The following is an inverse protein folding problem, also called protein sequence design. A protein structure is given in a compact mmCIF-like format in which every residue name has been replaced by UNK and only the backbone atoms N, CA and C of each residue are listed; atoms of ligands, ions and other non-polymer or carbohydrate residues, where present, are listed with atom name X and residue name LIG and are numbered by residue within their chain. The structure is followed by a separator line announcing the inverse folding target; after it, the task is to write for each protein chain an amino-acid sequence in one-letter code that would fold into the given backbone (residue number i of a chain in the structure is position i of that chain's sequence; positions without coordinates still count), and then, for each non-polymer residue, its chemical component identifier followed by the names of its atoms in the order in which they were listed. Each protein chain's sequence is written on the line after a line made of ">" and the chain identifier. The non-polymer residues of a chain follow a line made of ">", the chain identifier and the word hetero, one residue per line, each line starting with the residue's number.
data_IF_590304197809
#
_entry.id   IF_590304197809
#
_cell.length_a   1.000
_cell.length_b   1.000
_cell.length_c   1.000
_cell.angle_alpha   90.00
_cell.angle_beta   90.00
_cell.angle_gamma   90.00
#
_symmetry.space_group_name_H-M   'P 1'
#
loop_
_entity.id
_entity.type
_entity.pdbx_description
1 polymer ?
#
# COMPACT_ATOMS: atom_id res chain seq x y z
N UNK A 1 27.07 -5.56 -0.11
CA UNK A 1 26.12 -4.53 -1.27
C UNK A 1 26.25 -2.77 -0.77
N UNK A 2 26.02 -2.60 -1.57
CA UNK A 2 25.81 -0.68 -1.42
C UNK A 2 24.98 -0.25 -2.79
N UNK A 3 24.11 0.52 -1.91
CA UNK A 3 23.16 1.09 -2.86
C UNK A 3 22.66 2.39 -3.08
N UNK A 4 22.76 3.59 -3.48
CA UNK A 4 21.90 4.78 -3.15
C UNK A 4 20.52 4.72 -3.32
N UNK A 5 20.02 5.57 -2.72
CA UNK A 5 18.42 5.73 -2.57
C UNK A 5 18.09 7.08 -1.76
N UNK A 6 17.27 7.47 -2.71
CA UNK A 6 16.84 9.31 -2.97
C UNK A 6 16.40 9.78 -1.39
N UNK A 7 15.57 8.36 -0.66
CA UNK A 7 15.39 8.91 0.66
C UNK A 7 16.66 8.47 2.05
N UNK A 8 16.98 7.59 2.21
CA UNK A 8 17.87 7.04 2.81
C UNK A 8 19.45 7.43 3.02
N UNK A 9 19.89 7.96 1.08
CA UNK A 9 21.06 8.23 0.94
C UNK A 9 21.88 6.92 0.72
N UNK A 10 23.02 6.76 1.58
CA UNK A 10 23.81 5.52 1.21
C UNK A 10 22.73 4.21 2.28
N UNK A 11 22.55 3.26 1.77
CA UNK A 11 22.09 2.03 2.02
C UNK A 11 23.33 1.01 1.94
N UNK A 12 23.25 0.55 2.94
CA UNK A 12 24.32 -0.78 3.46
C UNK A 12 23.74 -1.94 3.86
N UNK A 13 24.14 -3.27 3.06
CA UNK A 13 24.01 -4.61 3.90
C UNK A 13 25.57 -5.44 3.80
N UNK A 14 25.85 -5.11 5.36
CA UNK A 14 27.30 -6.04 5.59
C UNK A 14 27.11 -6.62 6.58
N UNK A 15 26.48 -6.86 7.61
CA UNK A 15 26.10 -7.77 8.45
C UNK A 15 26.30 -9.22 8.14
N UNK A 16 26.37 -10.12 9.15
CA UNK A 16 26.14 -11.69 8.71
C UNK A 16 24.66 -11.86 8.49
N UNK A 17 23.68 -11.14 9.42
CA UNK A 17 22.33 -11.32 9.20
C UNK A 17 21.69 -10.39 8.00
N UNK A 18 22.40 -9.57 7.32
CA UNK A 18 22.09 -9.04 6.19
C UNK A 18 22.78 -9.83 4.76
N UNK A 19 22.99 -10.79 5.01
CA UNK A 19 23.66 -11.88 3.75
C UNK A 19 22.15 -12.09 2.96
N UNK A 20 21.62 -12.76 3.80
CA UNK A 20 20.53 -13.20 3.47
C UNK A 20 19.58 -12.03 2.44
N UNK A 21 19.24 -10.65 2.80
CA UNK A 21 18.79 -9.36 1.98
C UNK A 21 20.16 -9.51 0.49
N UNK A 22 21.11 -9.59 0.17
CA UNK A 22 21.88 -9.87 -0.50
C UNK A 22 20.92 -10.90 -1.53
N UNK A 23 21.44 -12.26 -0.86
CA UNK A 23 20.48 -13.26 -1.84
C UNK A 23 19.25 -13.10 -2.58
N UNK A 24 18.24 -12.68 -1.87
CA UNK A 24 17.15 -12.69 -2.06
C UNK A 24 16.76 -11.59 -3.00
N UNK A 25 17.70 -10.27 -2.99
CA UNK A 25 17.62 -8.83 -4.06
C UNK A 25 18.20 -9.51 -5.50
N UNK A 26 18.62 -10.66 -5.62
CA UNK A 26 18.96 -11.84 -6.77
C UNK A 26 18.20 -12.48 -7.30
N UNK A 27 16.86 -12.11 -6.51
CA UNK A 27 15.50 -13.35 -6.87
C UNK A 27 14.55 -12.71 -7.86
N UNK A 28 14.75 -13.44 -9.01
CA UNK A 28 13.23 -13.27 -9.66
C UNK A 28 12.00 -12.44 -9.33
N UNK A 29 11.75 -12.84 -8.11
CA UNK A 29 10.64 -11.97 -7.77
C UNK A 29 10.49 -11.15 -7.02
N UNK A 30 12.17 -10.21 -6.46
CA UNK A 30 11.87 -9.49 -6.08
C UNK A 30 12.65 -8.17 -7.28
N UNK A 31 13.16 -8.85 -7.93
CA UNK A 31 13.37 -8.00 -9.34
C UNK A 31 12.13 -7.57 -10.00
N UNK A 32 10.95 -8.30 -9.74
CA UNK A 32 10.00 -7.86 -10.57
C UNK A 32 9.14 -6.61 -10.15
N UNK A 33 9.74 -6.66 -8.97
CA UNK A 33 9.01 -5.25 -8.26
C UNK A 33 9.80 -3.76 -8.50
N UNK A 34 10.50 -4.17 -9.77
CA UNK A 34 11.41 -2.86 -10.20
C UNK A 34 10.46 -2.32 -11.46
N UNK A 35 9.26 -3.40 -11.97
CA UNK A 35 8.63 -3.12 -13.29
C UNK A 35 6.97 -2.59 -12.21
N UNK A 36 6.80 -2.53 -11.25
CA UNK A 36 5.40 -2.18 -10.88
C UNK A 36 5.70 -1.36 -9.66
N UNK A 37 4.84 0.09 -9.98
CA UNK A 37 4.71 1.39 -9.59
C UNK A 37 4.41 1.49 -8.08
N UNK A 38 4.97 1.94 -7.28
CA UNK A 38 4.57 1.83 -5.79
C UNK A 38 2.80 2.63 -5.67
N UNK A 39 2.87 3.78 -6.41
CA UNK A 39 1.53 4.67 -6.22
C UNK A 39 0.74 4.74 -7.99
N UNK A 40 1.10 3.48 -8.54
CA UNK A 40 0.31 3.21 -9.66
C UNK A 40 0.13 4.45 -11.00
N UNK A 41 -1.20 4.78 -10.44
CA UNK A 41 -1.25 6.15 -11.49
C UNK A 41 -1.42 7.16 -11.12
N UNK A 42 -0.64 7.77 -9.71
CA UNK A 42 -0.19 8.83 -8.99
C UNK A 42 0.78 9.60 -10.02
N UNK A 43 1.68 9.25 -11.09
CA UNK A 43 2.43 9.99 -12.19
C UNK A 43 1.61 11.15 -12.82
N UNK A 44 0.21 10.59 -12.84
CA UNK A 44 -1.03 11.77 -13.84
C UNK A 44 -0.94 12.85 -13.04
N UNK A 45 -0.94 13.51 -11.49
CA UNK A 45 -1.15 14.06 -10.70
C UNK A 45 -0.10 14.54 -10.21
N UNK A 46 1.19 13.61 -10.04
CA UNK A 46 2.64 14.12 -9.22
C UNK A 46 3.87 13.42 -10.27
N UNK A 47 4.02 14.03 -11.21
CA UNK A 47 5.26 13.63 -12.34
C UNK A 47 6.23 13.00 -11.72
N UNK A 48 6.74 13.33 -10.58
CA UNK A 48 7.85 12.62 -9.95
C UNK A 48 7.71 11.50 -9.30
N UNK A 49 6.40 11.01 -9.02
CA UNK A 49 5.63 9.75 -8.76
C UNK A 49 5.99 8.43 -9.46
N UNK A 50 6.96 8.24 -10.16
CA UNK A 50 7.00 7.04 -10.47
C UNK A 50 8.09 5.81 -9.96
N UNK A 51 8.53 5.79 -8.95
CA UNK A 51 9.34 5.08 -7.67
C UNK A 51 8.13 3.61 -7.66
N UNK A 52 9.64 2.67 -7.43
CA UNK A 52 8.65 1.59 -7.66
C UNK A 52 8.74 0.83 -6.45
N UNK A 53 7.93 -0.59 -6.27
CA UNK A 53 7.79 -0.96 -4.86
C UNK A 53 9.59 -1.70 -4.66
N UNK A 54 10.26 -1.99 -5.67
CA UNK A 54 11.50 -2.33 -5.44
C UNK A 54 12.06 -1.54 -4.36
N UNK A 55 12.50 -0.29 -4.63
CA UNK A 55 12.64 1.24 -4.25
C UNK A 55 12.35 1.09 -2.47
N UNK A 56 11.01 0.95 -2.62
CA UNK A 56 10.28 0.87 -1.43
C UNK A 56 10.43 -0.85 -0.36
N UNK A 57 10.96 -1.82 -1.06
CA UNK A 57 10.98 -2.81 -0.32
C UNK A 57 12.53 -2.67 -0.01
N UNK A 58 13.63 -2.19 -0.52
CA UNK A 58 14.97 -2.28 -0.22
C UNK A 58 15.24 -1.07 0.84
N UNK A 59 14.06 0.10 0.91
CA UNK A 59 13.70 0.92 2.18
C UNK A 59 13.47 0.92 3.21
N UNK A 60 11.94 -0.17 3.18
CA UNK A 60 11.45 -0.85 4.45
C UNK A 60 12.38 -1.56 5.59
N UNK A 61 13.40 -2.41 4.68
CA UNK A 61 14.59 -3.47 4.54
C UNK A 61 15.39 -2.79 5.56
N UNK A 62 16.07 -1.26 4.95
CA UNK A 62 16.73 -0.55 5.62
C UNK A 62 16.69 0.32 7.04
N UNK A 63 14.98 0.74 6.90
CA UNK A 63 14.56 0.99 8.07
C UNK A 63 14.32 -0.38 8.99
N UNK A 64 13.89 -1.64 8.38
CA UNK A 64 14.35 -2.50 9.69
C UNK A 64 15.50 -2.61 10.42
N UNK A 65 16.77 -2.67 9.62
CA UNK A 65 18.33 -2.94 9.89
C UNK A 65 18.23 -1.34 11.20
N UNK A 66 17.84 -0.70 10.92
CA UNK A 66 17.50 0.60 11.85
C UNK A 66 17.26 0.31 13.18
N UNK A 67 16.07 -0.77 13.06
CA UNK A 67 15.02 -0.70 13.95
C UNK A 67 15.57 -1.78 14.73
N UNK A 68 15.83 -2.72 14.20
CA UNK A 68 16.97 -3.80 14.85
C UNK A 68 17.82 -3.30 15.99
N UNK A 69 18.81 -2.41 14.99
CA UNK A 69 19.88 -1.60 15.81
C UNK A 69 19.34 -1.29 17.13
N UNK A 70 18.21 -0.67 17.33
CA UNK A 70 17.62 0.11 18.54
C UNK A 70 17.44 -1.28 18.95
N UNK A 71 16.36 -1.71 19.02
CA UNK A 71 15.81 -3.20 19.55
C UNK A 71 17.03 -3.72 20.45
N UNK A 72 18.23 -3.86 19.57
CA UNK A 72 19.57 -4.87 20.71
C UNK A 72 20.29 -3.68 21.29
N UNK A 73 20.06 -2.37 21.15
CA UNK A 73 20.59 -1.54 22.13
C UNK A 73 19.47 -1.81 23.41
N UNK A 74 18.49 -1.67 23.56
CA UNK A 74 17.61 -1.66 25.10
C UNK A 74 17.14 -3.44 25.34
N UNK A 75 17.00 -4.39 24.63
CA UNK A 75 16.62 -5.28 24.93
C UNK A 75 17.75 -6.39 26.23
N UNK A 76 18.51 -5.22 26.27
CA UNK A 76 19.71 -6.08 27.24
C UNK A 76 19.39 -6.68 28.85
N UNK A 77 18.02 -5.62 29.17
CA UNK A 77 17.05 -5.65 30.28
C UNK A 77 16.40 -7.30 30.00
N UNK A 78 15.88 -7.65 28.89
CA UNK A 78 14.85 -8.58 28.63
C UNK A 78 15.92 -10.18 28.85
N UNK A 79 15.24 -10.96 28.93
CA UNK A 79 15.63 -12.76 29.01
C UNK A 79 16.26 -13.08 27.64
N UNK A 80 17.22 -13.83 27.31
CA UNK A 80 17.78 -14.23 26.43
C UNK A 80 17.02 -14.72 25.27
N UNK A 81 15.74 -15.54 26.01
CA UNK A 81 15.25 -16.31 24.61
C UNK A 81 13.71 -15.11 23.87
N UNK A 82 14.14 -14.08 24.85
CA UNK A 82 13.42 -12.62 24.58
C UNK A 82 13.66 -11.65 23.38
N UNK A 83 15.06 -12.12 23.51
CA UNK A 83 16.33 -10.86 22.48
C UNK A 83 15.92 -11.07 21.08
N UNK A 84 16.71 -9.94 20.60
CA UNK A 84 16.73 -10.42 18.68
C UNK A 84 18.64 -10.79 18.48
N UNK A 85 18.46 -12.21 18.48
CA UNK A 85 19.38 -13.12 17.84
C UNK A 85 19.52 -13.05 16.35
N UNK A 86 20.60 -13.42 15.62
CA UNK A 86 20.88 -13.46 14.45
C UNK A 86 19.58 -13.79 13.32
N UNK A 87 18.97 -14.60 14.54
CA UNK A 87 18.11 -15.77 13.28
C UNK A 87 16.98 -15.33 13.06
N UNK A 88 16.35 -14.10 14.55
CA UNK A 88 15.25 -13.54 14.15
C UNK A 88 15.56 -12.03 13.84
N UNK A 89 16.66 -11.61 13.65
CA UNK A 89 17.00 -10.76 12.58
C UNK A 89 16.67 -10.98 11.47
N UNK A 90 17.34 -11.73 10.85
CA UNK A 90 17.24 -12.63 9.68
C UNK A 90 15.94 -12.73 9.29
N UNK A 91 14.86 -13.19 10.06
CA UNK A 91 13.63 -13.43 9.56
C UNK A 91 12.69 -12.08 9.61
N UNK A 92 13.40 -11.11 10.73
CA UNK A 92 12.78 -9.40 10.28
C UNK A 92 13.22 -9.11 8.79
N UNK A 93 14.32 -9.09 8.86
CA UNK A 93 15.22 -8.03 7.94
C UNK A 93 14.68 -8.85 6.38
N UNK A 94 13.99 -10.18 5.77
CA UNK A 94 13.59 -11.04 5.19
C UNK A 94 12.04 -10.71 5.22
N UNK A 95 11.31 -10.44 6.08
CA UNK A 95 9.66 -10.39 6.02
C UNK A 95 9.71 -8.79 5.67
N UNK A 96 10.93 -7.97 5.80
CA UNK A 96 10.79 -7.10 5.06
C UNK A 96 10.76 -6.06 3.99
N UNK A 97 11.99 -6.96 3.46
CA UNK A 97 12.30 -6.93 1.76
C UNK A 97 10.71 -7.86 1.23
N UNK A 98 10.20 -8.97 2.05
CA UNK A 98 9.10 -9.68 1.00
C UNK A 98 7.53 -9.20 1.07
N UNK A 99 7.31 -8.46 2.13
CA UNK A 99 5.86 -8.24 2.28
C UNK A 99 5.15 -7.62 1.30
N UNK A 100 5.74 -7.34 0.57
CA UNK A 100 5.34 -6.28 -0.94
C UNK A 100 5.26 -7.44 -2.03
N UNK A 101 5.69 -8.68 -1.81
CA UNK A 101 6.20 -9.21 -2.96
C UNK A 101 4.70 -10.24 -4.02
N UNK A 102 3.20 -9.95 -3.76
CA UNK A 102 2.50 -10.74 -3.72
C UNK A 102 1.98 -9.15 -4.84
N UNK A 103 1.90 -8.09 -4.72
CA UNK A 103 1.91 -7.26 -5.78
C UNK A 103 1.42 -7.30 -6.80
N UNK A 104 0.50 -7.28 -7.60
CA UNK A 104 0.01 -7.14 -9.10
C UNK A 104 0.73 -5.69 -9.73
N UNK A 105 0.29 -5.68 -11.14
CA UNK A 105 0.05 -4.02 -11.82
C UNK A 105 -0.64 -3.55 -11.43
N UNK A 106 -0.55 -1.86 -11.22
CA UNK A 106 -1.41 -1.31 -10.83
C UNK A 106 -2.29 -1.08 -9.28
N UNK A 107 -1.07 -2.15 -9.02
CA UNK A 107 -1.91 -2.89 -6.96
C UNK A 107 -3.04 -3.64 -6.92
N UNK A 108 -3.65 -2.27 -6.10
CA UNK A 108 -4.43 -3.15 -5.34
C UNK A 108 -6.35 -2.70 -6.75
N UNK A 109 -5.90 -2.13 -7.71
CA UNK A 109 -6.61 -2.05 -8.81
C UNK A 109 -7.03 -3.50 -9.76
N UNK A 110 -5.85 -3.98 -9.95
CA UNK A 110 -5.55 -5.10 -10.53
C UNK A 110 -6.34 -6.54 -9.91
N UNK A 111 -6.77 -6.36 -8.32
CA UNK A 111 -6.91 -7.14 -7.64
C UNK A 111 -8.64 -7.35 -7.36
N UNK A 112 -9.06 -5.79 -7.24
CA UNK A 112 -10.36 -5.71 -7.37
C UNK A 112 -11.40 -6.09 -8.58
N UNK A 113 -10.47 -5.84 -9.65
CA UNK A 113 -11.34 -5.95 -11.59
C UNK A 113 -10.95 -7.03 -11.51
N UNK A 114 -10.27 -7.81 -11.75
CA UNK A 114 -9.50 -9.16 -12.49
C UNK A 114 -10.15 -10.36 -11.55
N UNK A 115 -10.52 -10.10 -10.23
CA UNK A 115 -10.79 -11.26 -9.35
C UNK A 115 -10.28 -12.16 -8.74
N UNK A 116 -8.89 -11.78 -8.64
CA UNK A 116 -8.02 -12.34 -8.44
C UNK A 116 -8.14 -12.26 -6.96
N UNK A 117 -7.38 -13.37 -6.45
CA UNK A 117 -6.27 -13.09 -5.19
C UNK A 117 -6.01 -12.03 -4.46
N UNK A 118 -6.46 -11.90 -3.37
CA UNK A 118 -5.30 -10.13 -2.35
C UNK A 118 -3.92 -10.70 -2.45
N UNK A 119 -3.44 -9.33 -2.81
CA UNK A 119 -1.77 -9.82 -2.80
C UNK A 119 -1.26 -9.84 -1.46
N UNK A 120 -1.93 -10.39 -0.71
CA UNK A 120 -1.03 -10.97 1.05
C UNK A 120 -1.37 -12.87 0.39
N UNK A 121 -2.15 -13.12 -0.43
CA UNK A 121 -2.21 -14.77 -0.94
C UNK A 121 -1.73 -14.84 -1.58
N UNK A 122 -1.05 -13.96 -2.75
CA UNK A 122 0.17 -14.18 -3.77
C UNK A 122 1.31 -13.99 -2.70
N UNK A 123 1.82 -13.11 -1.74
CA UNK A 123 2.77 -12.99 -0.64
C UNK A 123 2.83 -14.63 -0.75
N UNK A 124 2.24 -14.67 0.14
CA UNK A 124 2.12 -16.13 1.01
C UNK A 124 2.54 -17.21 0.25
N UNK A 125 1.78 -17.21 -1.61
CA UNK A 125 2.11 -18.21 -2.51
C UNK A 125 4.31 -18.19 -2.60
N UNK A 126 4.38 -16.97 -2.68
CA UNK A 126 5.70 -16.79 -3.29
C UNK A 126 6.52 -17.06 -2.34
N UNK A 127 6.26 -16.96 -1.06
CA UNK A 127 6.98 -17.20 0.20
C UNK A 127 7.09 -19.07 0.09
N UNK A 128 5.83 -19.53 -0.28
CA UNK A 128 6.11 -21.19 0.40
C UNK A 128 5.92 -22.07 -0.58
N UNK A 129 5.70 -21.87 -2.47
CA UNK A 129 5.87 -23.02 -2.95
C UNK A 129 7.24 -22.97 -3.88
N UNK A 130 7.85 -24.12 -3.52
CA UNK A 130 9.33 -24.67 -3.54
C UNK A 130 9.83 -24.03 -5.31
N UNK A 131 9.03 -24.12 -6.15
CA UNK A 131 9.06 -23.14 -7.56
C UNK A 131 10.27 -22.13 -7.90
N UNK A 132 9.63 -21.44 -6.37
CA UNK A 132 10.21 -19.86 -6.78
C UNK A 132 11.71 -19.58 -5.86
N UNK A 133 12.37 -18.79 -6.43
CA UNK A 133 13.36 -18.11 -5.80
C UNK A 133 13.76 -18.02 -4.70
N UNK A 134 12.48 -17.14 -4.08
CA UNK A 134 13.03 -16.51 -2.74
C UNK A 134 12.56 -18.11 -1.93
N UNK A 135 11.56 -18.81 -2.49
CA UNK A 135 11.47 -19.79 -0.89
C UNK A 135 12.55 -20.89 -0.87
N UNK A 136 13.65 -20.89 -2.52
CA UNK A 136 14.77 -21.44 -2.36
C UNK A 136 15.99 -21.29 -1.66
N UNK A 137 15.97 -19.72 -1.63
CA UNK A 137 17.30 -18.58 -0.96
C UNK A 137 16.63 -19.06 0.63
N UNK A 138 15.73 -18.82 0.95
CA UNK A 138 15.05 -19.18 2.60
C UNK A 138 15.28 -20.55 2.68
N UNK A 139 14.78 -21.38 2.33
CA UNK A 139 14.79 -22.87 3.04
C UNK A 139 16.44 -23.03 3.22
N UNK A 140 17.32 -22.75 1.73
CA UNK A 140 18.82 -22.80 2.01
C UNK A 140 20.04 -22.47 3.07
N UNK A 141 19.24 -21.33 4.04
CA UNK A 141 19.48 -21.06 5.19
C UNK A 141 19.14 -22.15 6.43
N UNK A 142 17.73 -22.29 6.51
CA UNK A 142 17.03 -23.09 7.19
C UNK A 142 15.69 -23.39 6.73
N UNK A 143 15.50 -24.97 6.84
CA UNK A 143 14.44 -25.74 6.22
C UNK A 143 12.96 -25.21 6.16
N UNK A 144 12.83 -24.33 7.67
CA UNK A 144 10.96 -23.54 8.38
C UNK A 144 11.44 -21.97 8.15
N UNK A 145 12.71 -21.54 7.39
CA UNK A 145 12.93 -20.09 7.20
C UNK A 145 11.52 -19.40 6.76
N UNK A 146 11.03 -19.79 5.22
CA UNK A 146 10.12 -19.52 4.52
C UNK A 146 8.60 -19.70 5.24
N UNK A 147 8.15 -20.59 6.13
CA UNK A 147 7.17 -20.39 7.15
C UNK A 147 6.93 -19.52 8.15
N UNK A 148 7.98 -19.58 8.58
CA UNK A 148 8.40 -18.35 9.92
C UNK A 148 8.52 -16.72 9.32
N UNK A 149 9.01 -16.67 7.97
CA UNK A 149 8.94 -15.55 7.50
C UNK A 149 7.57 -15.03 6.59
N UNK A 150 7.38 -16.22 6.45
CA UNK A 150 5.24 -15.64 6.14
C UNK A 150 4.56 -15.43 7.59
N UNK A 151 4.63 -15.99 8.20
CA UNK A 151 4.18 -15.62 9.28
C UNK A 151 4.10 -14.27 9.98
N UNK A 152 5.52 -13.99 10.04
CA UNK A 152 5.96 -12.50 10.66
C UNK A 152 5.62 -11.83 9.04
N UNK A 153 5.48 -11.47 8.17
CA UNK A 153 4.76 -11.07 7.34
C UNK A 153 3.50 -10.54 7.63
N UNK A 154 2.74 -11.64 7.82
CA UNK A 154 1.17 -11.36 9.02
C UNK A 154 1.03 -11.04 9.96
N UNK A 155 2.08 -10.43 10.48
CA UNK A 155 2.35 -10.06 11.67
C UNK A 155 2.19 -11.03 12.93
N UNK A 156 2.48 -12.42 12.64
CA UNK A 156 2.47 -13.38 13.82
C UNK A 156 4.58 -13.82 13.89
N UNK A 157 4.28 -13.31 14.85
CA UNK A 157 5.71 -14.32 15.80
C UNK A 157 5.97 -14.06 17.11
N UNK A 158 6.69 -14.93 17.45
CA UNK A 158 6.60 -15.52 18.92
C UNK A 158 7.37 -13.94 20.07
N UNK A 159 7.90 -13.04 19.21
CA UNK A 159 8.10 -11.49 19.87
C UNK A 159 7.42 -10.58 19.23
N UNK A 160 6.06 -10.36 19.96
CA UNK A 160 5.35 -9.32 19.55
C UNK A 160 5.74 -8.07 19.33
N UNK A 161 6.73 -7.82 19.82
CA UNK A 161 7.52 -6.26 19.17
C UNK A 161 8.16 -6.60 17.39
N UNK A 162 8.20 -7.74 17.39
CA UNK A 162 9.01 -7.56 15.61
C UNK A 162 7.59 -7.69 14.61
N UNK A 163 6.63 -8.93 15.21
CA UNK A 163 5.25 -8.74 14.84
C UNK A 163 4.87 -7.57 14.49
N UNK A 164 4.81 -6.45 15.39
CA UNK A 164 4.22 -5.01 15.22
C UNK A 164 5.33 -4.08 14.22
N UNK A 165 6.48 -4.60 14.38
CA UNK A 165 7.96 -3.66 13.57
C UNK A 165 7.34 -4.11 12.05
N UNK A 166 6.67 -5.01 11.92
CA UNK A 166 6.34 -5.74 10.26
C UNK A 166 5.60 -5.23 9.87
N UNK A 167 4.20 -5.50 10.54
CA UNK A 167 2.64 -5.39 10.29
C UNK A 167 2.25 -4.76 11.97
N UNK A 168 1.77 -3.46 11.89
CA UNK A 168 1.21 -2.68 13.24
C UNK A 168 1.13 -1.53 12.44
N UNK A 169 0.70 -0.12 14.17
CA UNK A 169 0.32 0.79 13.59
C UNK A 169 1.48 1.27 12.87
N UNK A 170 2.95 1.45 14.03
CA UNK A 170 4.11 2.14 13.68
C UNK A 170 4.88 0.66 13.07
N UNK A 171 5.23 0.27 12.10
CA UNK A 171 6.22 -0.93 11.22
C UNK A 171 6.85 0.15 10.26
N UNK A 172 7.82 -0.58 9.94
CA UNK A 172 8.98 -0.30 8.98
C UNK A 172 8.47 0.01 7.68
N UNK A 173 7.39 -0.88 7.20
CA UNK A 173 6.55 -0.24 5.77
C UNK A 173 5.83 1.08 5.61
N UNK A 174 5.16 1.57 6.68
CA UNK A 174 4.69 2.93 7.01
C UNK A 174 6.19 4.53 7.39
N UNK A 175 7.25 3.57 8.01
CA UNK A 175 8.18 4.23 8.07
C UNK A 175 8.89 4.55 6.37
N UNK A 176 8.87 3.76 5.84
CA UNK A 176 9.56 4.02 4.47
C UNK A 176 8.79 4.79 3.26
N UNK A 177 7.64 4.39 3.37
CA UNK A 177 6.69 5.02 2.09
C UNK A 177 6.15 5.75 2.35
N UNK A 178 6.12 6.01 3.46
CA UNK A 178 5.48 7.64 3.59
C UNK A 178 6.36 9.10 3.21
N UNK A 179 7.53 8.39 3.97
CA UNK A 179 8.50 9.35 3.29
C UNK A 179 9.11 9.36 2.14
N UNK A 180 9.09 8.15 1.32
CA UNK A 180 9.35 7.69 -0.05
C UNK A 180 8.18 8.35 -1.20
N UNK A 181 6.85 8.68 -0.61
CA UNK A 181 6.07 9.03 -1.39
C UNK A 181 6.05 10.27 -1.01
N UNK A 182 6.28 10.89 0.39
CA UNK A 182 6.68 12.18 -0.14
C UNK A 182 7.71 12.97 -0.93
N UNK A 183 8.73 12.27 -1.11
CA UNK A 183 9.68 12.74 -1.66
C UNK A 183 9.76 12.38 -3.18
N UNK A 184 8.95 11.68 -4.06
CA UNK A 184 8.84 11.14 -4.88
C UNK A 184 7.15 12.14 -5.40
N UNK A 185 6.15 12.22 -5.10
CA UNK A 185 5.17 13.64 -5.51
C UNK A 185 5.42 14.60 -5.08
N UNK A 186 6.49 15.21 -4.02
CA UNK A 186 7.36 16.13 -3.63
C UNK A 186 6.46 17.29 -2.30
N UNK A 187 5.37 16.20 -1.95
CA UNK A 187 4.16 16.92 -1.06
C UNK A 187 4.97 16.72 0.36
N UNK A 188 5.29 18.03 1.24
CA UNK A 188 6.04 18.45 2.60
C UNK A 188 5.53 17.60 3.43
N UNK A 189 4.27 17.42 3.37
CA UNK A 189 3.65 16.98 4.84
C UNK A 189 4.14 15.26 5.29
N UNK A 190 4.40 14.61 4.29
CA UNK A 190 5.01 13.66 4.29
C UNK A 190 5.77 13.35 5.64
N UNK A 191 6.68 14.39 5.50
CA UNK A 191 8.23 13.94 6.54
C UNK A 191 7.96 13.82 7.49
N UNK A 192 8.57 13.55 9.10
CA UNK A 192 8.74 12.86 9.96
C UNK A 192 9.96 13.18 10.80
N UNK A 193 10.49 13.01 11.93
CA UNK A 193 12.21 12.73 12.09
C UNK A 193 12.29 11.29 12.60
N UNK A 194 12.39 10.16 11.53
CA UNK A 194 12.79 8.65 11.82
C UNK A 194 13.71 8.58 12.77
N UNK A 195 14.83 9.17 12.36
CA UNK A 195 16.10 9.35 13.67
C UNK A 195 15.65 9.37 14.95
N UNK A 196 14.61 10.36 15.28
CA UNK A 196 14.15 10.39 16.38
C UNK A 196 12.96 9.65 16.87
N UNK A 197 12.60 9.46 16.06
CA UNK A 197 11.29 8.13 16.18
C UNK A 197 11.87 6.68 16.69
N UNK A 198 13.31 6.50 15.92
CA UNK A 198 13.53 4.96 16.25
C UNK A 198 13.90 5.21 17.87
N UNK A 199 14.96 5.97 17.74
CA UNK A 199 15.50 6.61 19.41
C UNK A 199 14.33 6.78 20.04
N UNK A 200 13.17 7.00 19.94
CA UNK A 200 12.17 6.74 21.11
C UNK A 200 11.69 5.56 21.39
N UNK A 201 11.45 4.76 20.62
CA UNK A 201 11.17 3.32 20.94
C UNK A 201 11.90 2.48 22.18
N UNK A 202 10.89 1.88 22.64
CA UNK A 202 11.19 1.34 24.23
C UNK A 202 10.36 0.35 24.05
N UNK A 203 10.52 -0.85 24.80
CA UNK A 203 9.73 -1.94 25.52
C UNK A 203 8.17 -1.62 26.29
N UNK A 204 7.04 -1.82 26.12
CA UNK A 204 6.02 -1.45 26.87
C UNK A 204 6.11 -3.30 27.80
N UNK A 205 4.77 -2.96 28.74
CA UNK A 205 4.60 -4.07 29.56
C UNK A 205 4.07 -5.54 28.81
N UNK A 206 4.78 -6.67 29.33
CA UNK A 206 4.54 -7.77 28.65
C UNK A 206 3.08 -8.28 29.64
N UNK A 207 1.89 -9.02 29.26
CA UNK A 207 0.57 -9.66 29.96
C UNK A 207 1.60 -10.65 30.35
N UNK A 208 2.54 -11.15 30.59
CA UNK A 208 2.92 -12.21 31.15
C UNK A 208 4.58 -12.24 31.20
N UNK A 209 5.19 -12.80 32.46
CA UNK A 209 6.80 -13.27 32.43
C UNK A 209 7.15 -13.78 31.16
N UNK A 210 5.92 -14.86 30.78
CA UNK A 210 6.72 -15.85 29.77
C UNK A 210 6.26 -15.56 28.38
N UNK A 211 5.55 -14.30 28.27
CA UNK A 211 5.42 -13.32 27.09
C UNK A 211 6.66 -12.22 27.01
N UNK A 212 7.03 -12.25 25.57
CA UNK A 212 7.88 -11.03 25.17
C UNK A 212 7.41 -9.44 25.32
N UNK A 213 7.63 -8.22 25.96
CA UNK A 213 7.06 -7.25 25.82
C UNK A 213 6.94 -6.62 24.22
N UNK A 214 5.50 -5.96 23.95
CA UNK A 214 5.43 -5.21 22.85
C UNK A 214 5.79 -4.03 22.71
N UNK A 215 6.12 -3.63 21.04
CA UNK A 215 7.00 -2.49 21.55
C UNK A 215 6.45 -1.00 21.54
N UNK A 216 6.50 -0.12 22.14
CA UNK A 216 6.35 0.87 23.06
C UNK A 216 7.12 2.48 22.50
N UNK A 217 6.53 3.25 22.91
CA UNK A 217 6.98 4.93 22.72
C UNK A 217 7.97 5.32 24.36
N UNK A 218 9.04 5.54 24.31
CA UNK A 218 9.39 6.61 25.49
C UNK A 218 8.47 7.60 25.76
N UNK A 219 7.45 7.99 27.22
CA UNK A 219 6.83 9.09 26.93
C UNK A 219 7.66 10.56 27.40
N UNK A 220 9.25 9.96 28.05
CA UNK A 220 9.73 11.22 28.38
C UNK A 220 9.90 12.62 26.81
N UNK A 221 10.20 11.82 25.43
CA UNK A 221 10.53 12.19 23.98
C UNK A 221 9.77 11.81 22.64
N UNK A 222 9.50 10.68 23.13
CA UNK A 222 8.60 10.13 21.86
C UNK A 222 7.40 10.44 21.56
N UNK A 223 6.52 11.39 22.56
CA UNK A 223 5.61 11.74 22.16
C UNK A 223 5.33 12.66 20.58
N UNK A 224 6.39 13.78 20.48
CA UNK A 224 5.95 14.68 19.30
C UNK A 224 6.87 13.68 18.06
N UNK A 225 7.02 12.95 18.34
CA UNK A 225 7.88 12.70 17.24
C UNK A 225 6.74 11.03 16.55
N UNK A 226 5.85 10.82 17.83
CA UNK A 226 4.99 9.60 17.35
C UNK A 226 3.64 10.60 16.44
N UNK A 227 3.36 11.69 16.98
CA UNK A 227 2.51 12.69 16.62
C UNK A 227 2.64 13.14 15.33
N UNK A 228 3.72 13.66 14.93
CA UNK A 228 4.44 13.93 13.79
C UNK A 228 4.49 12.69 12.68
N UNK A 229 4.76 11.66 13.08
CA UNK A 229 4.35 9.98 12.37
C UNK A 229 3.14 9.86 11.86
N UNK A 230 2.13 10.14 12.48
CA UNK A 230 0.86 9.50 12.30
C UNK A 230 -0.01 11.41 11.68
N UNK A 231 0.52 12.32 11.92
CA UNK A 231 0.18 13.17 11.38
C UNK A 231 0.94 13.65 9.89
N UNK A 232 1.74 12.85 9.65
CA UNK A 232 2.56 12.93 8.21
C UNK A 232 1.31 12.05 7.71
N UNK A 233 1.20 10.75 8.37
CA UNK A 233 0.56 9.77 7.26
C UNK A 233 -0.94 10.75 7.10
N UNK A 234 -1.52 10.86 8.15
CA UNK A 234 -2.82 11.85 7.82
C UNK A 234 -2.50 12.77 6.59
N UNK A 235 -1.82 13.57 6.67
CA UNK A 235 -1.86 14.39 5.38
C UNK A 235 -1.65 14.32 3.96
N UNK A 236 -0.77 12.79 4.18
CA UNK A 236 -0.46 12.05 2.92
C UNK A 236 -1.54 11.17 2.50
N UNK A 237 -2.62 11.09 3.21
CA UNK A 237 -3.94 10.70 2.63
C UNK A 237 -4.78 11.28 2.16
N UNK A 238 -5.07 13.13 3.24
CA UNK A 238 -5.79 13.60 2.03
C UNK A 238 -5.05 14.25 0.73
N UNK A 239 -3.57 14.63 0.65
CA UNK A 239 -2.86 15.10 -0.48
C UNK A 239 -2.61 14.29 -1.50
N UNK A 240 -2.22 13.09 -1.69
CA UNK A 240 -1.54 11.99 -2.44
C UNK A 240 -2.69 11.38 -2.65
N UNK A 241 -3.17 10.22 -1.36
CA UNK A 241 -3.89 8.83 -1.71
C UNK A 241 -5.40 9.27 -2.24
N UNK A 242 -5.83 10.29 -1.73
CA UNK A 242 -7.14 10.66 -2.16
C UNK A 242 -7.72 12.19 -2.79
N UNK A 243 -6.21 11.78 -3.46
CA UNK A 243 -6.00 12.90 -4.96
C UNK A 243 -7.40 12.70 -5.96
N UNK A 244 -7.80 14.01 -6.10
CA UNK A 244 -9.09 13.39 -7.17
C UNK A 244 -8.93 13.45 -8.71
N UNK A 245 -7.32 13.79 -8.52
CA UNK A 245 -6.79 13.07 -9.93
C UNK A 245 -6.66 11.68 -10.15
N UNK A 246 -5.78 11.48 -9.14
CA UNK A 246 -4.99 9.74 -8.74
C UNK A 246 -6.78 8.90 -8.86
N UNK A 247 -8.14 9.18 -7.71
CA UNK A 247 -9.02 8.86 -8.04
C UNK A 247 -9.98 8.47 -9.37
N UNK A 248 -9.70 9.75 -10.17
CA UNK A 248 -10.42 9.98 -11.46
C UNK A 248 -9.66 9.06 -12.20
N UNK A 249 -8.09 8.85 -11.93
CA UNK A 249 -7.91 7.87 -13.19
C UNK A 249 -7.56 6.06 -12.98
N UNK A 250 -7.88 6.04 -11.42
CA UNK A 250 -8.29 4.58 -10.78
C UNK A 250 -10.00 4.61 -11.38
N UNK A 251 -10.84 4.98 -11.43
CA UNK A 251 -12.00 4.84 -11.54
C UNK A 251 -12.31 4.39 -13.45
N UNK A 252 -11.30 5.38 -14.40
CA UNK A 252 -11.15 4.70 -15.25
C UNK A 252 -10.67 3.42 -15.79
N UNK A 253 -9.22 3.72 -15.15
CA UNK A 253 -8.43 2.01 -15.19
C UNK A 253 -9.66 0.66 -14.58
N UNK A 254 -10.73 1.35 -13.75
CA UNK A 254 -11.47 0.30 -13.31
C UNK A 254 -12.30 -0.36 -13.97
N UNK A 255 -12.94 0.77 -15.04
CA UNK A 255 -14.07 0.76 -16.03
C UNK A 255 -12.80 -0.03 -17.35
N UNK A 256 -12.30 0.49 -17.93
CA UNK A 256 -11.57 -0.30 -18.74
C UNK A 256 -11.08 -1.94 -18.25
N UNK A 257 -10.53 -2.25 -17.20
CA UNK A 257 -10.33 -3.12 -16.60
C UNK A 257 -11.73 -4.25 -16.79
N UNK A 258 -12.86 -3.68 -16.42
CA UNK A 258 -14.07 -4.38 -16.49
C UNK A 258 -14.54 -4.59 -17.63
N UNK A 259 -14.18 -3.96 -17.97
CA UNK A 259 -14.58 -3.76 -19.80
C UNK A 259 -13.94 -5.13 -20.40
N UNK A 260 -12.75 -5.17 -20.63
CA UNK A 260 -11.41 -5.86 -20.87
C UNK A 260 -12.35 -7.30 -20.37
N UNK A 261 -12.62 -7.72 -19.37
CA UNK A 261 -12.24 -8.71 -18.15
C UNK A 261 -13.91 -8.86 -19.41
N UNK A 262 -14.79 -8.56 -19.29
CA UNK A 262 -16.38 -9.23 -19.82
C UNK A 262 -16.14 -9.29 -20.88
N UNK A 263 -15.30 -8.64 -22.22
CA UNK A 263 -15.49 -9.33 -23.42
C UNK A 263 -14.39 -10.26 -23.67
N UNK A 264 -13.37 -10.27 -23.08
CA UNK A 264 -12.07 -11.90 -22.53
C UNK A 264 -12.90 -12.64 -22.16
N UNK A 265 -13.62 -12.66 -21.03
CA UNK A 265 -14.72 -13.79 -20.86
C UNK A 265 -16.01 -14.47 -22.21
N UNK A 266 -16.45 -13.40 -22.38
CA UNK A 266 -17.16 -13.37 -23.89
C UNK A 266 -16.60 -14.29 -25.15
N UNK A 267 -15.11 -14.51 -24.80
CA UNK A 267 -13.98 -15.12 -26.09
C UNK A 267 -13.54 -14.24 -26.97
N UNK A 268 -13.81 -12.82 -26.65
CA UNK A 268 -13.52 -11.39 -27.74
C UNK A 268 -11.83 -11.82 -27.66
N UNK A 269 -10.87 -11.11 -28.64
CA UNK A 269 -9.54 -11.10 -28.44
C UNK A 269 -9.56 -9.80 -28.88
N UNK A 270 -8.93 -9.34 -27.84
CA UNK A 270 -7.96 -8.13 -27.48
C UNK A 270 -6.56 -8.54 -28.00
N UNK A 271 -6.35 -7.45 -29.03
CA UNK A 271 -4.42 -7.47 -29.44
C UNK A 271 -3.77 -6.98 -27.65
N UNK A 272 -2.37 -7.47 -27.66
CA UNK A 272 -1.70 -7.46 -26.95
C UNK A 272 -1.99 -7.73 -25.31
N UNK A 273 -2.64 -8.52 -25.36
CA UNK A 273 -3.84 -8.98 -23.93
C UNK A 273 -2.55 -9.67 -23.11
N UNK A 274 -1.85 -9.59 -22.11
CA UNK A 274 -0.73 -10.88 -21.70
C UNK A 274 -1.73 -12.01 -21.77
N UNK A 275 -1.19 -13.29 -21.45
CA UNK A 275 -1.66 -14.11 -21.40
C UNK A 275 -2.40 -14.51 -20.03
N UNK A 276 -2.20 -14.33 -18.84
CA UNK A 276 -2.07 -14.44 -17.72
C UNK A 276 -3.71 -13.67 -17.48
N UNK A 277 -3.84 -12.33 -18.13
CA UNK A 277 -4.96 -11.58 -17.99
C UNK A 277 -6.31 -12.18 -18.83
N UNK A 278 -6.02 -13.09 -20.08
CA UNK A 278 -6.90 -13.50 -20.64
C UNK A 278 -7.20 -14.64 -19.71
N UNK A 279 -6.75 -15.93 -19.30
CA UNK A 279 -6.57 -16.64 -18.24
C UNK A 279 -7.57 -16.16 -17.07
N UNK A 280 -7.32 -15.41 -16.58
CA UNK A 280 -7.78 -14.96 -15.32
C UNK A 280 -9.09 -14.45 -15.44
N UNK A 281 -9.73 -13.51 -16.81
CA UNK A 281 -10.65 -12.90 -17.31
C UNK A 281 -12.05 -14.39 -17.54
N UNK A 282 -11.29 -15.05 -17.96
CA UNK A 282 -12.04 -16.37 -18.25
C UNK A 282 -12.57 -17.62 -16.88
N UNK A 283 -11.19 -17.80 -16.69
CA UNK A 283 -11.36 -19.45 -15.96
C UNK A 283 -11.23 -18.38 -13.99
N UNK A 284 -11.14 -17.41 -14.14
CA UNK A 284 -11.09 -16.64 -12.20
C UNK A 284 -10.28 -17.08 -11.59
N UNK A 285 -9.03 -17.62 -12.08
CA UNK A 285 -7.67 -18.02 -11.66
C UNK A 285 -6.58 -17.94 -12.58
N UNK A 286 -5.45 -18.28 -12.12
CA UNK A 286 -4.15 -17.76 -12.94
C UNK A 286 -3.20 -18.82 -12.19
N UNK A 287 -2.06 -19.48 -12.64
CA UNK A 287 -0.95 -19.95 -11.94
C UNK A 287 -0.33 -19.04 -11.05
N UNK A 288 0.71 -19.26 -10.39
CA UNK A 288 1.56 -18.22 -9.86
C UNK A 288 2.76 -17.81 -10.70
N UNK A 289 3.29 -19.24 -11.74
CA UNK A 289 4.24 -18.28 -12.77
C UNK A 289 4.00 -17.20 -13.42
N UNK A 290 2.37 -17.60 -13.91
CA UNK A 290 1.91 -16.49 -15.08
C UNK A 290 1.80 -15.49 -14.17
N UNK A 291 0.88 -15.12 -12.72
CA UNK A 291 1.31 -14.11 -11.89
C UNK A 291 2.53 -13.43 -11.87
N UNK A 292 3.28 -14.09 -11.70
CA UNK A 292 4.61 -13.21 -11.57
C UNK A 292 4.93 -12.78 -12.71
N UNK A 293 4.52 -13.22 -13.96
CA UNK A 293 5.17 -12.57 -15.42
C UNK A 293 4.33 -11.04 -15.38
N UNK A 294 3.26 -10.86 -14.74
CA UNK A 294 2.93 -9.39 -15.00
C UNK A 294 3.16 -8.42 -14.34
N UNK A 295 3.38 -7.71 -14.91
CA UNK A 295 3.57 -5.88 -14.58
C UNK A 295 3.33 -4.94 -15.08
N UNK A 296 3.52 -3.51 -14.57
CA UNK A 296 2.74 -2.51 -14.86
C UNK A 296 2.95 -2.27 -16.45
N UNK A 297 4.46 -2.58 -17.12
CA UNK A 297 4.74 -2.62 -18.35
C UNK A 297 3.97 -3.28 -19.29
N UNK A 298 3.74 -4.94 -19.09
CA UNK A 298 2.99 -5.03 -20.08
C UNK A 298 1.64 -4.90 -19.72
N UNK A 299 0.66 -4.57 -18.88
CA UNK A 299 -0.86 -3.92 -18.84
C UNK A 299 -0.63 -2.59 -19.74
N UNK A 300 0.68 -2.10 -19.80
CA UNK A 300 0.55 -0.36 -20.38
C UNK A 300 0.43 -1.10 -22.17
N UNK A 301 1.20 -2.03 -22.45
CA UNK A 301 0.94 -2.52 -24.02
C UNK A 301 -0.43 -2.92 -24.51
N UNK A 302 -0.81 -3.36 -23.39
CA UNK A 302 -2.26 -4.05 -23.56
C UNK A 302 -3.07 -3.21 -23.45
N UNK A 303 -2.94 -1.99 -22.65
CA UNK A 303 -4.07 -0.56 -22.73
C UNK A 303 -3.88 -0.24 -24.12
N UNK A 304 -2.45 0.34 -24.83
CA UNK A 304 -1.79 0.99 -25.47
C UNK A 304 -2.43 -0.09 -26.94
N UNK A 305 -2.41 -1.26 -26.79
CA UNK A 305 -3.21 -1.82 -28.21
C UNK A 305 -5.19 -2.19 -28.27
N UNK A 306 -5.27 -1.88 -26.54
CA UNK A 306 -6.97 -1.89 -26.78
C UNK A 306 -7.76 -0.47 -27.56
N UNK A 307 -6.99 0.72 -27.65
CA UNK A 307 -7.57 2.04 -28.41
C UNK A 307 -7.88 1.63 -29.46
N UNK A 308 -7.31 0.25 -30.12
CA UNK A 308 -7.75 -0.01 -32.23
C UNK A 308 -8.83 -0.91 -31.61
N UNK A 309 -9.09 -1.63 -30.57
CA UNK A 309 -10.14 -2.47 -30.06
C UNK A 309 -11.61 -2.04 -30.71
N UNK A 310 -12.20 -3.13 -31.53
CA UNK A 310 -13.96 -3.18 -32.07
C UNK A 310 -14.53 -2.73 -30.88
N UNK A 311 -14.18 -2.69 -30.02
CA UNK A 311 -15.47 -2.57 -28.70
C UNK A 311 -15.43 -1.08 -28.57
N UNK A 312 -16.39 0.09 -29.38
CA UNK A 312 -15.88 1.21 -28.95
C UNK A 312 -16.10 1.74 -27.62
N UNK A 313 -16.89 1.62 -26.89
CA UNK A 313 -16.26 1.69 -25.14
C UNK A 313 -15.52 1.37 -24.29
N UNK A 314 -14.82 0.38 -25.00
CA UNK A 314 -13.26 0.19 -24.53
C UNK A 314 -12.14 1.20 -25.26
N UNK A 315 -12.35 1.36 -26.79
CA UNK A 315 -11.18 2.47 -27.18
C UNK A 315 -11.46 3.61 -26.80
N UNK A 316 -12.62 4.28 -26.36
CA UNK A 316 -12.83 5.49 -25.66
C UNK A 316 -12.45 5.85 -24.72
N UNK A 317 -12.41 5.06 -23.59
CA UNK A 317 -11.94 4.79 -22.31
C UNK A 317 -10.34 5.30 -21.92
N UNK A 318 -9.78 3.89 -22.89
CA UNK A 318 -8.33 3.98 -23.15
C UNK A 318 -7.70 5.03 -23.83
N UNK A 319 -8.28 5.31 -24.83
CA UNK A 319 -7.94 6.80 -25.92
C UNK A 319 -7.70 8.02 -24.81
N UNK A 320 -8.86 8.35 -23.66
CA UNK A 320 -9.04 9.37 -23.18
C UNK A 320 -8.24 8.97 -22.19
N UNK A 321 -7.63 7.98 -21.33
CA UNK A 321 -6.58 7.79 -20.35
C UNK A 321 -5.25 8.02 -20.96
N UNK A 322 -4.80 8.19 -22.34
CA UNK A 322 -3.71 7.81 -22.76
C UNK A 322 -3.25 9.62 -23.42
N UNK A 323 -4.55 9.75 -23.64
CA UNK A 323 -4.82 11.44 -23.69
C UNK A 323 -4.80 12.35 -22.75
N UNK A 324 -4.74 11.55 -21.44
CA UNK A 324 -5.00 12.71 -20.29
C UNK A 324 -6.18 13.14 -20.62
N UNK A 325 -7.54 12.79 -21.34
CA UNK A 325 -8.55 13.32 -20.98
C UNK A 325 -9.47 12.88 -19.63
N UNK A 326 -8.86 12.99 -18.67
CA UNK A 326 -9.36 12.64 -17.26
C UNK A 326 -10.76 12.86 -16.95
N UNK A 327 -11.67 11.94 -16.15
CA UNK A 327 -13.00 12.16 -15.66
C UNK A 327 -12.87 13.23 -14.54
N UNK A 328 -13.84 13.87 -14.36
CA UNK A 328 -13.69 15.28 -13.32
C UNK A 328 -14.57 14.74 -12.58
N UNK A 329 -13.93 15.45 -11.14
CA UNK A 329 -14.70 15.20 -9.76
C UNK A 329 -15.32 16.54 -9.71
N UNK A 330 -16.28 16.01 -8.99
CA UNK A 330 -17.45 17.00 -7.85
C UNK A 330 -17.46 16.57 -6.56
N UNK A 331 -16.95 17.09 -5.50
CA UNK A 331 -16.93 16.74 -3.89
C UNK A 331 -18.27 17.11 -3.50
N UNK A 332 -18.69 16.27 -2.65
CA UNK A 332 -20.01 16.58 -1.72
C UNK A 332 -19.99 16.43 -0.62
N UNK A 333 -20.65 17.54 -0.26
CA UNK A 333 -20.51 18.38 1.25
C UNK A 333 -21.94 18.02 1.56
N UNK A 334 -21.82 18.44 3.34
CA UNK A 334 -23.19 18.40 3.96
C UNK A 334 -23.99 17.20 3.51
N UNK A 335 -25.05 17.70 3.70
CA UNK A 335 -26.41 16.87 3.04
C UNK A 335 -26.05 16.31 1.87
N UNK A 336 -25.89 16.27 0.89
CA UNK A 336 -25.46 15.92 -0.47
C UNK A 336 -24.16 14.69 -0.06
N UNK A 337 -23.66 14.50 0.98
CA UNK A 337 -22.41 13.57 1.43
C UNK A 337 -23.26 12.09 2.28
N UNK A 338 -24.18 12.74 2.74
CA UNK A 338 -24.87 11.73 3.72
C UNK A 338 -25.73 10.24 2.59
N UNK A 339 -25.83 9.70 3.03
CA UNK A 339 -26.09 8.23 2.23
C UNK A 339 -27.24 8.41 1.25
N UNK A 340 -28.22 9.38 1.63
CA UNK A 340 -29.31 9.21 0.75
C UNK A 340 -28.85 10.42 -0.33
N UNK A 341 -28.43 11.41 0.25
CA UNK A 341 -28.11 12.37 -0.93
C UNK A 341 -26.89 12.63 -1.71
N UNK A 342 -25.92 11.52 -1.23
CA UNK A 342 -25.24 11.08 -2.41
C UNK A 342 -25.66 10.11 -3.93
N UNK A 343 -26.67 9.36 -3.10
CA UNK A 343 -27.72 8.54 -4.33
C UNK A 343 -28.14 9.74 -4.98
N UNK A 344 -29.05 10.69 -4.35
CA UNK A 344 -29.71 11.40 -5.38
C UNK A 344 -28.84 12.10 -6.31
N UNK A 345 -27.45 12.72 -5.87
CA UNK A 345 -26.16 13.41 -6.67
C UNK A 345 -25.81 12.12 -7.85
N UNK A 346 -25.92 11.02 -7.28
CA UNK A 346 -25.67 10.01 -8.30
C UNK A 346 -26.37 10.19 -10.00
N UNK A 347 -27.61 9.67 -9.00
CA UNK A 347 -29.48 9.52 -10.15
C UNK A 347 -28.79 10.81 -11.08
N UNK A 348 -29.26 12.17 -10.62
CA UNK A 348 -29.32 13.12 -10.91
C UNK A 348 -28.20 13.25 -12.02
N UNK A 349 -26.66 12.89 -11.66
CA UNK A 349 -25.44 12.78 -12.82
C UNK A 349 -25.50 11.79 -13.71
N UNK A 350 -26.44 10.73 -13.52
CA UNK A 350 -26.58 9.76 -14.73
C UNK A 350 -27.84 10.44 -15.48
N UNK A 351 -28.31 10.49 -14.72
CA UNK A 351 -29.43 11.09 -15.94
C UNK A 351 -29.33 12.60 -17.38
N UNK A 352 -28.19 13.09 -16.54
CA UNK A 352 -27.22 14.18 -17.25
C UNK A 352 -26.38 13.12 -18.27
N UNK A 353 -25.88 12.43 -17.59
CA UNK A 353 -25.12 11.39 -18.63
C UNK A 353 -25.87 10.29 -20.01
N UNK A 354 -27.08 10.09 -19.60
CA UNK A 354 -28.80 9.82 -20.53
C UNK A 354 -28.67 10.65 -21.34
N UNK A 355 -29.15 11.41 -20.98
CA UNK A 355 -29.40 12.68 -21.94
C UNK A 355 -28.44 13.18 -23.27
N UNK A 356 -27.21 13.25 -22.22
CA UNK A 356 -25.96 13.20 -23.34
C UNK A 356 -26.04 12.25 -24.27
N UNK A 357 -25.96 10.51 -24.03
CA UNK A 357 -26.46 10.05 -25.01
C UNK A 357 -25.09 8.99 -24.63
N UNK A 358 -24.35 9.10 -23.09
CA UNK A 358 -23.12 8.37 -22.36
C UNK A 358 -24.00 7.46 -21.55
N UNK A 359 -23.12 6.46 -21.31
CA UNK A 359 -23.77 5.29 -20.34
C UNK A 359 -23.52 5.34 -19.01
N UNK A 360 -24.45 5.52 -18.22
CA UNK A 360 -24.41 6.66 -17.24
C UNK A 360 -23.28 5.56 -16.19
N UNK A 361 -23.23 4.33 -16.20
CA UNK A 361 -22.44 3.34 -15.13
C UNK A 361 -21.50 3.62 -15.12
N UNK A 362 -20.99 3.99 -16.72
CA UNK A 362 -19.48 3.90 -17.28
C UNK A 362 -19.08 5.28 -17.28
N UNK A 363 -19.72 6.47 -17.07
CA UNK A 363 -19.17 7.69 -17.76
C UNK A 363 -19.25 8.66 -16.21
N UNK A 364 -20.45 8.11 -15.58
CA UNK A 364 -20.63 8.47 -14.00
C UNK A 364 -20.42 7.77 -12.75
N UNK A 365 -19.85 8.05 -12.07
CA UNK A 365 -19.90 7.21 -10.68
C UNK A 365 -19.81 8.24 -9.34
N UNK A 366 -19.76 7.43 -8.22
CA UNK A 366 -19.80 7.34 -6.69
C UNK A 366 -17.72 7.05 -6.42
N UNK A 367 -17.24 8.02 -6.48
CA UNK A 367 -15.89 7.89 -5.26
C UNK A 367 -15.98 7.80 -3.96
N UNK A 368 -15.75 7.07 -3.30
CA UNK A 368 -15.69 7.10 -1.36
C UNK A 368 -14.54 7.06 -0.66
N UNK A 369 -13.35 7.47 -0.51
CA UNK A 369 -12.18 7.25 0.02
C UNK A 369 -12.31 7.75 1.12
N UNK A 370 -12.00 6.42 2.21
CA UNK A 370 -11.79 6.99 3.65
C UNK A 370 -10.55 6.43 4.56
N UNK A 371 -10.67 6.37 5.39
CA UNK A 371 -9.31 6.46 6.88
C UNK A 371 -9.58 6.39 7.49
N UNK A 372 -9.13 5.64 8.83
CA UNK A 372 -8.95 6.54 10.00
C UNK A 372 -7.89 6.59 10.71
N UNK A 373 -7.72 7.70 11.25
CA UNK A 373 -6.72 8.53 11.60
C UNK A 373 -5.99 7.78 12.71
N UNK A 374 -6.42 7.38 13.65
CA UNK A 374 -6.12 6.56 14.79
C UNK A 374 -6.91 5.63 15.04
N UNK A 375 -6.16 3.91 14.91
CA UNK A 375 -7.11 2.79 15.47
C UNK A 375 -6.81 2.23 16.52
N UNK A 376 -6.76 2.71 17.68
CA UNK A 376 -6.36 1.99 19.06
C UNK A 376 -6.82 0.67 19.26
N UNK A 377 -7.66 0.24 18.66
CA UNK A 377 -8.47 -0.42 18.83
C UNK A 377 -7.75 -2.30 18.12
N UNK A 378 -7.34 -1.91 17.16
CA UNK A 378 -6.52 -3.14 16.32
C UNK A 378 -5.66 -2.97 16.54
N UNK A 379 -4.64 -1.85 16.84
CA UNK A 379 -3.08 -2.44 17.83
C UNK A 379 -2.84 -0.83 18.67
N UNK A 380 -3.04 -1.13 19.71
CA UNK A 380 -2.27 -0.27 20.88
C UNK A 380 -1.25 0.63 20.82
N UNK A 381 -1.11 1.61 20.36
CA UNK A 381 0.53 1.82 20.64
C UNK A 381 0.42 2.39 22.13
N UNK A 382 1.06 2.08 22.94
CA UNK A 382 1.66 2.09 24.25
C UNK A 382 2.69 3.45 24.26
N UNK A 383 2.76 4.18 25.36
CA UNK A 383 3.10 4.99 25.98
C UNK A 383 4.24 4.85 27.49
N UNK A 384 5.51 4.42 27.47
CA UNK A 384 5.49 4.12 28.94
C UNK A 384 7.00 5.08 29.57
N UNK A 385 6.41 5.54 30.53
CA UNK A 385 6.73 6.80 31.35
C UNK A 385 7.53 6.37 32.41
N UNK A 386 8.89 7.57 33.05
CA UNK A 386 9.86 6.78 33.51
C UNK A 386 9.45 6.46 34.82
N UNK A 387 8.39 6.65 35.23
CA UNK A 387 7.89 6.13 36.74
C UNK A 387 7.01 4.63 36.75
N UNK A 388 7.12 4.06 35.29
CA UNK A 388 6.35 2.95 35.15
C UNK A 388 5.35 2.86 34.86
N UNK A 389 4.46 4.25 34.78
CA UNK A 389 3.41 4.34 34.48
C UNK A 389 3.22 4.05 32.82
N UNK A 390 2.08 3.29 32.33
CA UNK A 390 1.45 2.77 30.96
C UNK A 390 0.79 3.68 30.61
N UNK A 391 0.02 4.23 29.55
CA UNK A 391 -0.78 5.21 28.95
C UNK A 391 -0.61 4.78 27.39
N UNK A 392 -2.31 5.02 26.93
CA UNK A 392 -2.22 4.87 25.72
C UNK A 392 -2.01 6.11 25.07
N UNK A 393 -1.87 6.32 23.61
CA UNK A 393 -1.49 7.83 23.19
C UNK A 393 -2.20 8.57 22.80
N UNK A 394 -3.51 7.87 22.68
CA UNK A 394 -5.06 8.68 22.58
C UNK A 394 -5.15 9.45 24.28
N UNK A 395 -4.49 8.73 25.49
CA UNK A 395 -4.62 9.66 26.88
C UNK A 395 -3.54 11.11 27.10
N UNK A 396 -2.88 10.65 26.17
CA UNK A 396 -1.26 11.35 26.50
C UNK A 396 -1.07 12.39 25.63
N UNK A 397 -1.82 12.31 24.00
CA UNK A 397 -1.46 13.18 23.14
C UNK A 397 -3.06 14.12 23.02
N UNK A 398 -2.93 15.37 23.15
CA UNK A 398 -4.22 15.92 23.10
C UNK A 398 -4.67 16.10 22.04
N UNK A 399 -4.06 16.14 20.69
CA UNK A 399 -4.29 16.35 19.19
C UNK A 399 -5.18 14.53 19.06
N UNK A 400 -4.05 13.85 19.20
CA UNK A 400 -4.90 12.38 18.70
C UNK A 400 -5.63 11.81 19.51
N UNK A 401 -5.66 12.21 20.77
CA UNK A 401 -6.69 11.70 21.63
C UNK A 401 -8.56 11.96 21.44
N UNK A 402 -8.42 13.27 20.05
CA UNK A 402 -9.46 13.91 19.81
C UNK A 402 -9.70 12.86 18.42
N UNK A 403 -8.84 12.87 17.52
CA UNK A 403 -8.81 12.06 16.16
C UNK A 403 -9.11 9.95 16.30
N UNK A 404 -9.08 9.99 17.74
CA UNK A 404 -9.21 8.87 17.84
C UNK A 404 -10.16 8.00 17.51
N UNK A 405 -10.44 7.08 16.32
CA UNK A 405 -12.01 6.46 16.10
C UNK A 405 -12.21 7.48 14.59
N UNK A 406 -11.84 8.58 15.03
CA UNK A 406 -12.10 9.61 13.76
C UNK A 406 -12.38 9.16 12.39
N UNK A 407 -13.23 8.75 11.34
CA UNK A 407 -12.84 8.70 10.18
C UNK A 407 -13.20 10.23 9.21
N UNK A 408 -11.78 9.96 8.34
CA UNK A 408 -11.41 11.04 7.31
C UNK A 408 -11.85 10.42 5.93
N UNK A 409 -13.30 11.03 5.69
CA UNK A 409 -13.96 10.70 4.33
C UNK A 409 -13.97 11.76 3.34
N UNK A 410 -13.41 11.63 2.00
CA UNK A 410 -14.02 12.10 0.42
C UNK A 410 -15.03 11.86 -0.28
N UNK A 411 -15.88 12.39 -0.70
CA UNK A 411 -17.15 11.76 -1.46
C UNK A 411 -17.31 12.55 -2.21
N UNK A 412 -17.29 11.59 -3.61
CA UNK A 412 -17.12 12.31 -4.82
C UNK A 412 -17.83 11.49 -6.39
N UNK A 413 -18.55 12.84 -6.69
CA UNK A 413 -18.87 12.28 -8.20
C UNK A 413 -17.90 12.15 -9.13
N UNK A 414 -17.22 11.14 -9.79
CA UNK A 414 -16.77 11.06 -11.05
C UNK A 414 -16.96 10.85 -12.42
N UNK A 415 -17.09 11.77 -13.26
CA UNK A 415 -17.78 11.87 -14.31
C UNK A 415 -16.85 12.24 -15.47
N UNK A 416 -17.45 11.79 -16.99
CA UNK A 416 -16.81 12.53 -18.09
C UNK A 416 -16.17 14.11 -18.35
N UNK A 417 -15.56 14.74 -19.12
CA UNK A 417 -15.23 15.93 -18.89
C UNK A 417 -16.30 16.72 -19.12
N UNK A 418 -16.86 16.32 -20.46
CA UNK A 418 -18.16 17.02 -21.17
C UNK A 418 -18.58 17.11 -20.25
N UNK A 419 -19.95 16.19 -19.27
CA UNK A 419 -20.88 15.97 -18.74
C UNK A 419 -20.47 17.70 -17.18
N UNK A 420 -19.33 18.03 -17.22
CA UNK A 420 -19.10 18.69 -16.11
C UNK A 420 -20.23 20.12 -15.77
N UNK A 421 -20.63 20.95 -16.58
CA UNK A 421 -21.29 22.29 -16.50
C UNK A 421 -22.87 21.71 -16.01
N UNK A 422 -22.95 20.64 -17.05
CA UNK A 422 -24.58 20.41 -16.42
C UNK A 422 -24.78 19.36 -15.72
N UNK A 423 -23.80 18.62 -15.03
CA UNK A 423 -23.97 17.79 -13.77
C UNK A 423 -24.19 18.83 -12.56
N UNK A 424 -23.16 20.25 -12.82
CA UNK A 424 -22.82 21.31 -12.20
C UNK A 424 -24.78 22.17 -11.94
N UNK A 425 -25.08 22.47 -12.62
CA UNK A 425 -26.80 22.33 -12.84
C UNK A 425 -27.44 21.83 -12.16
N UNK A 426 -27.18 20.48 -12.64
CA UNK A 426 -28.41 19.75 -11.82
C UNK A 426 -28.40 19.31 -10.52
N UNK A 427 -27.01 19.64 -9.83
CA UNK A 427 -26.94 19.26 -8.41
C UNK A 427 -27.22 21.09 -7.97
N UNK A 428 -27.41 22.00 -8.31
CA UNK A 428 -27.70 23.11 -7.62
C UNK A 428 -28.99 23.03 -7.85
N UNK A 429 -29.72 22.69 -8.63
CA UNK A 429 -31.47 22.58 -8.65
C UNK A 429 -31.88 21.78 -7.46
#
# INVERSE_FOLDING_TARGET
>A
MILRDPVHGLVSFERKEEEIIVMLLETREVQRLRRIRQLGLASFAYPGADHTRFSHAVGATFVMTRLLMRLRSIDQALPYWQRVTTERAREALAAALLHDLGHGPFSHLFEQVLGGEHHEAWTRRVLLDDSTDVHRVLKTLDPQLPERVAELVFGRHELPYLARAVSGTFDVDRCDYLLRDAHATGVGYGRFDLDWLLRSLTFGLPDSDAVAPPLAIDGRKGIPAIESFLLARLFMFQQVYFHKTERSCEWMLTKILDRARVLLAEGTRLPGTPPAIATLARDGSVSLGEYLDLDDPQLWVALSSWRDAHDALLADLVTRLHARRLFKTYELFGEQAEPRGRLEALDRARDVARAAGLDPEIYVGLDIASTVVLDDAADPLTIVFPDGAVRSLAEVSFLLGRLRGERMERIRLVFAPELRDSIKRALKS
#
